data_IF_530126533080
#
_entry.id   IF_530126533080
#
_cell.length_a   1.000
_cell.length_b   1.000
_cell.length_c   1.000
_cell.angle_alpha   90.00
_cell.angle_beta   90.00
_cell.angle_gamma   90.00
#
_symmetry.space_group_name_H-M   'P 1'
#
loop_
_entity.id
_entity.type
_entity.pdbx_description
1 polymer ?
#
# COMPACT_ATOMS: atom_id res chain seq x y z
N UNK A 1 -29.31 -56.17 1.09
CA UNK A 1 -28.71 -55.50 2.52
C UNK A 1 -28.41 -56.93 3.07
N UNK A 2 -27.37 -57.59 3.28
CA UNK A 2 -26.70 -58.66 4.06
C UNK A 2 -26.40 -58.27 5.26
N UNK A 3 -27.43 -58.78 6.26
CA UNK A 3 -27.45 -58.90 8.04
C UNK A 3 -26.33 -58.96 8.53
N UNK A 4 -25.28 -58.26 8.53
CA UNK A 4 -23.81 -58.78 8.73
C UNK A 4 -24.15 -58.87 10.49
N UNK A 5 -23.73 -59.78 11.41
CA UNK A 5 -23.65 -59.87 12.41
C UNK A 5 -22.83 -59.06 13.55
N UNK A 6 -22.62 -58.40 14.08
CA UNK A 6 -21.81 -57.75 14.86
C UNK A 6 -21.64 -58.67 16.40
N UNK A 7 -20.67 -59.42 16.31
CA UNK A 7 -20.37 -59.64 17.96
C UNK A 7 -19.88 -58.24 19.05
N UNK A 8 -20.57 -57.89 19.82
CA UNK A 8 -20.46 -56.61 20.06
C UNK A 8 -20.40 -57.25 22.17
N UNK A 9 -19.04 -57.53 22.19
CA UNK A 9 -18.48 -57.29 23.96
C UNK A 9 -18.74 -56.56 24.46
N UNK A 10 -19.52 -56.28 25.83
CA UNK A 10 -19.44 -55.34 26.52
C UNK A 10 -18.60 -55.71 27.41
N UNK A 11 -17.41 -54.89 27.27
CA UNK A 11 -16.48 -54.87 28.39
C UNK A 11 -17.42 -54.49 30.71
N UNK A 12 -18.49 -54.67 30.57
CA UNK A 12 -18.70 -54.78 31.67
C UNK A 12 -19.17 -55.95 32.16
N UNK A 13 -19.15 -56.80 31.31
CA UNK A 13 -20.01 -57.97 31.72
C UNK A 13 -19.15 -59.20 32.85
N UNK A 14 -19.72 -59.79 33.68
CA UNK A 14 -18.88 -60.25 34.82
C UNK A 14 -18.50 -61.59 34.05
N UNK A 15 -17.20 -62.11 34.33
CA UNK A 15 -16.41 -63.09 33.65
C UNK A 15 -17.19 -64.87 33.90
N UNK A 16 -17.51 -64.76 35.11
CA UNK A 16 -18.78 -65.43 35.17
C UNK A 16 -20.09 -66.04 34.63
N UNK A 17 -20.27 -64.77 34.07
CA UNK A 17 -21.55 -64.37 33.15
C UNK A 17 -21.20 -65.23 31.77
N UNK A 18 -19.99 -65.00 31.16
CA UNK A 18 -19.24 -65.31 30.07
C UNK A 18 -19.33 -67.02 29.99
N UNK A 19 -18.79 -67.57 31.70
CA UNK A 19 -18.44 -68.89 31.26
C UNK A 19 -20.03 -69.93 31.11
N UNK A 20 -20.91 -69.25 31.80
CA UNK A 20 -22.24 -69.66 31.44
C UNK A 20 -22.84 -69.42 30.29
N UNK A 21 -22.85 -68.73 29.36
CA UNK A 21 -22.68 -68.94 27.65
C UNK A 21 -21.76 -69.74 27.17
N UNK A 22 -21.06 -70.85 28.09
CA UNK A 22 -19.89 -71.18 27.04
C UNK A 22 -19.24 -71.09 26.69
N UNK A 23 -18.58 -69.72 26.63
CA UNK A 23 -17.24 -69.17 26.79
C UNK A 23 -16.39 -69.23 27.58
N UNK A 24 -15.13 -69.84 27.60
CA UNK A 24 -14.06 -69.58 28.30
C UNK A 24 -13.04 -68.38 28.88
N UNK A 25 -13.54 -67.86 27.78
CA UNK A 25 -12.51 -65.86 27.56
C UNK A 25 -13.46 -65.11 26.79
N UNK A 26 -13.05 -64.17 26.93
CA UNK A 26 -13.49 -63.17 25.70
C UNK A 26 -12.96 -63.06 24.36
N UNK A 27 -11.68 -64.05 24.40
CA UNK A 27 -10.72 -64.77 23.80
C UNK A 27 -11.61 -65.71 22.60
N UNK A 28 -12.05 -66.58 23.56
CA UNK A 28 -12.58 -67.57 23.07
C UNK A 28 -13.80 -67.18 22.50
N UNK A 29 -14.81 -66.28 22.84
CA UNK A 29 -15.97 -65.47 22.48
C UNK A 29 -15.50 -64.86 21.16
N UNK A 30 -14.71 -64.20 20.70
CA UNK A 30 -13.69 -63.99 19.89
C UNK A 30 -13.23 -64.86 18.73
N UNK A 31 -12.61 -66.13 18.91
CA UNK A 31 -12.25 -66.75 18.09
C UNK A 31 -13.40 -67.66 17.48
N UNK A 32 -14.54 -67.80 18.31
CA UNK A 32 -15.46 -68.89 17.84
C UNK A 32 -16.86 -67.92 16.93
N UNK A 33 -16.70 -66.72 17.43
CA UNK A 33 -17.47 -66.07 16.20
C UNK A 33 -17.09 -65.18 14.84
N UNK A 34 -15.67 -65.39 15.39
CA UNK A 34 -14.68 -64.87 14.08
C UNK A 34 -14.01 -66.28 13.48
N UNK A 35 -14.79 -66.99 12.73
CA UNK A 35 -13.66 -67.32 11.16
C UNK A 35 -12.87 -66.24 10.50
N UNK A 36 -11.57 -66.62 10.94
CA UNK A 36 -10.59 -65.54 9.67
C UNK A 36 -11.23 -65.10 8.30
N UNK A 37 -12.23 -66.56 7.44
CA UNK A 37 -12.21 -66.54 6.29
C UNK A 37 -13.57 -65.54 6.43
N UNK A 38 -14.60 -65.69 7.46
CA UNK A 38 -15.66 -64.85 7.07
C UNK A 38 -15.14 -63.41 7.55
N UNK A 39 -14.87 -62.98 8.56
CA UNK A 39 -14.13 -61.90 8.93
C UNK A 39 -13.89 -60.50 8.34
N UNK A 40 -12.52 -61.86 7.29
CA UNK A 40 -11.29 -60.91 7.21
C UNK A 40 -11.62 -61.12 5.39
N UNK A 41 -11.60 -61.69 4.82
CA UNK A 41 -12.35 -62.41 3.54
C UNK A 41 -13.58 -61.73 2.69
N UNK A 42 -14.35 -62.16 3.38
CA UNK A 42 -15.73 -61.94 2.72
C UNK A 42 -15.72 -60.01 2.52
N UNK A 43 -15.70 -59.46 3.95
CA UNK A 43 -15.88 -58.06 3.47
C UNK A 43 -14.83 -57.29 2.61
N UNK A 44 -13.50 -58.13 2.76
CA UNK A 44 -12.45 -57.34 1.52
C UNK A 44 -12.88 -57.60 0.29
N UNK A 45 -13.38 -59.20 0.05
CA UNK A 45 -13.46 -59.31 -1.16
C UNK A 45 -14.55 -58.75 -2.19
N UNK A 46 -15.66 -58.61 -0.83
CA UNK A 46 -16.99 -57.75 -1.34
C UNK A 46 -16.51 -55.56 -1.93
N UNK A 47 -15.68 -55.68 -0.91
CA UNK A 47 -15.23 -54.16 -1.00
C UNK A 47 -13.99 -53.72 -2.67
N UNK A 48 -13.46 -54.98 -2.71
CA UNK A 48 -12.99 -55.17 -3.99
C UNK A 48 -13.92 -55.48 -4.99
N UNK A 49 -14.65 -56.29 -5.03
CA UNK A 49 -15.66 -55.92 -6.23
C UNK A 49 -16.46 -55.31 -6.18
N UNK A 50 -16.68 -54.42 -5.21
CA UNK A 50 -17.73 -53.46 -5.09
C UNK A 50 -16.98 -52.05 -6.12
N UNK A 51 -15.26 -51.74 -5.51
CA UNK A 51 -14.16 -51.25 -5.72
C UNK A 51 -13.76 -50.72 -7.27
N UNK A 52 -14.04 -52.40 -7.75
CA UNK A 52 -13.85 -52.40 -9.48
C UNK A 52 -15.19 -52.67 -10.14
N UNK A 53 -16.39 -53.37 -9.95
CA UNK A 53 -17.29 -53.53 -10.42
C UNK A 53 -18.36 -52.28 -10.43
N UNK A 54 -17.85 -51.16 -9.28
CA UNK A 54 -18.63 -49.98 -9.77
C UNK A 54 -18.66 -49.17 -10.34
N UNK A 55 -17.46 -49.02 -10.86
CA UNK A 55 -16.74 -47.83 -12.39
C UNK A 55 -17.72 -48.71 -13.75
N UNK A 56 -17.37 -50.28 -13.65
CA UNK A 56 -18.24 -50.75 -15.04
C UNK A 56 -19.74 -50.13 -15.11
N UNK A 57 -19.98 -50.87 -13.58
CA UNK A 57 -21.83 -50.73 -13.82
C UNK A 57 -22.23 -48.96 -14.27
N UNK A 58 -21.28 -47.55 -13.71
CA UNK A 58 -21.25 -46.72 -13.99
C UNK A 58 -21.34 -46.28 -14.95
N UNK A 59 -20.17 -46.96 -15.55
CA UNK A 59 -19.94 -46.80 -17.34
C UNK A 59 -21.37 -47.06 -18.03
N UNK A 60 -21.74 -48.34 -17.95
CA UNK A 60 -22.89 -49.07 -18.65
C UNK A 60 -24.04 -48.24 -18.27
N UNK A 61 -24.43 -47.28 -17.41
CA UNK A 61 -25.57 -46.35 -16.62
C UNK A 61 -24.87 -45.43 -17.88
N UNK A 62 -24.23 -44.55 -17.84
CA UNK A 62 -23.73 -43.96 -18.26
C UNK A 62 -23.76 -43.88 -20.28
N UNK A 63 -23.45 -45.33 -20.32
CA UNK A 63 -23.28 -45.88 -22.05
C UNK A 63 -25.27 -45.55 -22.31
N UNK A 64 -25.91 -45.92 -21.75
CA UNK A 64 -27.24 -46.34 -21.82
C UNK A 64 -27.93 -44.71 -21.59
N UNK A 65 -27.48 -43.98 -21.27
CA UNK A 65 -28.31 -42.64 -20.97
C UNK A 65 -27.50 -41.46 -22.07
N UNK A 66 -26.28 -42.02 -22.45
CA UNK A 66 -26.22 -41.18 -23.56
C UNK A 66 -26.85 -41.58 -24.78
N UNK A 67 -26.90 -43.16 -25.63
CA UNK A 67 -28.03 -44.06 -26.04
C UNK A 67 -28.96 -43.51 -25.90
N UNK A 68 -30.24 -43.22 -24.67
CA UNK A 68 -31.36 -42.45 -25.00
C UNK A 68 -31.05 -40.87 -25.67
N UNK A 69 -30.20 -40.68 -25.26
CA UNK A 69 -30.25 -39.55 -25.19
C UNK A 69 -30.20 -39.07 -26.91
N UNK A 70 -29.37 -39.90 -27.62
CA UNK A 70 -29.05 -39.72 -29.13
C UNK A 70 -30.14 -40.04 -29.77
N UNK A 71 -30.91 -41.64 -29.58
CA UNK A 71 -32.29 -41.90 -29.67
C UNK A 71 -33.48 -40.81 -29.53
N UNK A 72 -33.39 -40.44 -28.63
CA UNK A 72 -34.49 -39.17 -28.31
C UNK A 72 -34.52 -37.61 -29.15
N UNK A 73 -32.57 -37.46 -29.68
CA UNK A 73 -32.25 -36.26 -30.52
C UNK A 73 -32.81 -36.50 -31.60
N UNK A 74 -32.52 -37.78 -31.97
CA UNK A 74 -33.21 -38.43 -33.27
C UNK A 74 -34.36 -38.77 -33.28
N UNK A 75 -34.96 -39.34 -32.87
CA UNK A 75 -36.79 -39.22 -32.88
C UNK A 75 -37.34 -37.64 -33.04
N UNK A 76 -36.94 -37.16 -32.17
CA UNK A 76 -36.96 -35.82 -32.50
C UNK A 76 -36.91 -34.81 -33.36
N UNK A 77 -35.56 -34.84 -33.64
CA UNK A 77 -35.59 -34.36 -35.58
C UNK A 77 -36.25 -35.30 -36.17
N UNK A 78 -36.80 -36.33 -36.56
CA UNK A 78 -37.76 -36.96 -37.35
C UNK A 78 -39.15 -36.72 -37.07
N UNK A 79 -39.42 -36.20 -36.15
CA UNK A 79 -40.64 -35.84 -35.82
C UNK A 79 -40.69 -34.21 -36.03
N UNK A 80 -39.57 -33.34 -36.35
CA UNK A 80 -39.31 -31.75 -36.43
C UNK A 80 -39.33 -31.67 -37.84
N UNK A 81 -38.89 -33.31 -38.46
CA UNK A 81 -38.80 -32.68 -40.22
C UNK A 81 -40.19 -33.16 -40.72
N UNK A 82 -41.93 -33.72 -39.77
CA UNK A 82 -43.36 -33.23 -40.14
C UNK A 82 -43.46 -31.58 -39.85
N UNK A 83 -42.85 -31.46 -38.84
CA UNK A 83 -43.38 -30.15 -38.50
C UNK A 83 -42.74 -28.90 -39.13
N UNK A 84 -43.77 -27.86 -39.25
CA UNK A 84 -44.13 -26.97 -39.90
C UNK A 84 -42.70 -26.01 -39.77
N UNK A 85 -41.51 -26.36 -38.88
CA UNK A 85 -40.50 -25.21 -39.09
C UNK A 85 -39.26 -26.16 -39.62
N UNK A 86 -39.18 -25.56 -40.77
CA UNK A 86 -37.94 -26.46 -41.55
C UNK A 86 -36.73 -26.29 -40.85
N UNK A 87 -35.78 -27.83 -40.98
CA UNK A 87 -34.48 -27.73 -40.48
C UNK A 87 -33.71 -26.54 -40.17
N UNK A 88 -33.86 -25.93 -41.57
CA UNK A 88 -33.06 -24.63 -42.11
C UNK A 88 -32.92 -24.19 -41.58
N UNK A 89 -34.32 -23.48 -40.23
CA UNK A 89 -34.65 -22.81 -40.01
C UNK A 89 -33.63 -22.66 -38.46
N UNK A 90 -33.78 -23.65 -38.22
CA UNK A 90 -33.13 -24.38 -36.91
C UNK A 90 -31.32 -23.90 -36.82
N UNK A 91 -30.92 -24.73 -38.10
CA UNK A 91 -29.90 -24.18 -38.55
C UNK A 91 -29.28 -22.37 -38.28
N UNK A 92 -30.26 -21.88 -38.61
CA UNK A 92 -30.16 -20.20 -38.90
C UNK A 92 -30.34 -20.00 -37.41
N UNK A 93 -31.38 -20.14 -36.41
CA UNK A 93 -31.28 -20.06 -34.98
C UNK A 93 -29.94 -20.64 -34.25
N UNK A 94 -29.58 -20.94 -34.78
CA UNK A 94 -28.20 -22.16 -34.14
C UNK A 94 -27.14 -21.19 -34.90
N UNK A 95 -26.63 -20.82 -35.51
CA UNK A 95 -25.72 -20.01 -36.01
C UNK A 95 -25.50 -18.35 -35.66
N UNK A 96 -26.94 -17.92 -35.78
CA UNK A 96 -27.46 -16.55 -35.10
C UNK A 96 -27.04 -16.61 -33.67
N UNK A 97 -27.60 -17.51 -32.61
CA UNK A 97 -26.84 -17.81 -31.64
C UNK A 97 -25.66 -17.79 -30.94
N UNK A 98 -24.49 -19.08 -31.95
CA UNK A 98 -23.17 -18.87 -31.72
C UNK A 98 -22.65 -17.49 -32.16
N UNK A 99 -23.03 -16.82 -33.18
CA UNK A 99 -22.61 -15.39 -33.31
C UNK A 99 -22.86 -14.24 -32.63
N UNK A 100 -23.76 -14.52 -31.63
CA UNK A 100 -24.26 -13.40 -30.58
C UNK A 100 -23.32 -13.75 -29.39
N UNK A 101 -23.20 -15.55 -29.22
CA UNK A 101 -22.57 -15.68 -27.88
C UNK A 101 -20.44 -14.98 -27.95
N UNK A 102 -20.57 -15.15 -29.37
CA UNK A 102 -19.00 -14.63 -29.74
C UNK A 102 -19.47 -13.40 -29.76
N UNK A 103 -19.46 -12.36 -30.30
CA UNK A 103 -20.09 -11.03 -29.76
C UNK A 103 -20.08 -10.75 -28.49
N UNK A 104 -20.90 -11.49 -27.37
CA UNK A 104 -20.98 -11.34 -26.40
C UNK A 104 -19.51 -11.59 -25.78
N UNK A 105 -18.79 -12.35 -26.07
CA UNK A 105 -17.42 -12.40 -25.35
C UNK A 105 -16.43 -11.63 -26.11
N UNK A 106 -16.33 -11.33 -26.88
CA UNK A 106 -15.64 -10.11 -27.21
C UNK A 106 -16.22 -8.76 -26.50
N UNK A 107 -17.25 -8.38 -26.02
CA UNK A 107 -17.64 -7.42 -25.24
C UNK A 107 -17.29 -7.31 -24.25
N UNK A 108 -17.40 -8.49 -23.89
CA UNK A 108 -16.78 -8.84 -22.31
C UNK A 108 -15.30 -8.50 -21.97
N UNK A 109 -14.64 -9.24 -23.06
CA UNK A 109 -12.82 -8.85 -22.94
C UNK A 109 -12.82 -7.96 -22.96
N UNK A 110 -13.24 -6.82 -24.05
CA UNK A 110 -12.91 -5.27 -24.05
C UNK A 110 -13.85 -4.79 -22.74
N UNK A 111 -14.41 -5.29 -22.51
CA UNK A 111 -14.79 -4.51 -21.17
C UNK A 111 -14.05 -4.74 -19.50
N UNK A 112 -13.44 -6.05 -19.99
CA UNK A 112 -12.08 -6.10 -18.77
C UNK A 112 -10.61 -5.36 -19.23
N UNK A 113 -10.63 -5.34 -20.77
CA UNK A 113 -9.69 -4.62 -20.95
C UNK A 113 -9.69 -2.82 -20.10
N UNK A 114 -11.09 -2.29 -20.58
CA UNK A 114 -11.20 -0.95 -20.25
C UNK A 114 -11.30 -1.18 -18.74
N UNK A 115 -11.42 -1.97 -18.18
CA UNK A 115 -11.91 -1.72 -16.07
C UNK A 115 -9.98 -2.14 -15.99
N UNK A 116 -9.06 -2.93 -16.77
CA UNK A 116 -7.60 -3.16 -16.08
C UNK A 116 -7.35 -1.45 -16.26
N UNK A 117 -7.44 -0.92 -17.92
CA UNK A 117 -6.93 0.49 -18.14
C UNK A 117 -7.33 1.15 -17.61
N UNK A 118 -8.87 1.13 -16.49
CA UNK A 118 -9.14 2.44 -15.62
C UNK A 118 -8.49 2.40 -14.22
N UNK A 119 -8.30 1.17 -13.81
CA UNK A 119 -7.43 0.63 -12.47
C UNK A 119 -6.43 1.12 -12.53
N UNK A 120 -5.57 0.79 -14.01
CA UNK A 120 -4.14 1.82 -14.05
C UNK A 120 -4.29 3.19 -14.14
N UNK A 121 -5.17 3.62 -14.77
CA UNK A 121 -4.86 4.82 -15.12
C UNK A 121 -5.38 6.06 -13.10
N UNK A 122 -6.53 5.38 -12.80
CA UNK A 122 -6.87 5.77 -11.27
C UNK A 122 -5.42 5.75 -10.40
N UNK A 123 -4.48 4.65 -10.78
CA UNK A 123 -3.50 4.37 -9.76
C UNK A 123 -2.56 5.63 -10.32
N UNK A 124 -2.49 5.47 -11.10
CA UNK A 124 -1.02 6.24 -11.94
C UNK A 124 -1.75 8.03 -11.05
N UNK A 125 -2.75 8.88 -11.05
CA UNK A 125 -3.63 9.77 -10.95
C UNK A 125 -3.37 9.77 -9.55
N UNK A 126 -3.46 8.94 -8.60
CA UNK A 126 -3.48 8.98 -7.77
C UNK A 126 -1.90 9.24 -6.68
N UNK A 127 -1.05 8.38 -8.06
CA UNK A 127 0.72 8.70 -7.45
C UNK A 127 0.61 10.14 -8.11
N UNK A 128 0.36 10.59 -9.22
CA UNK A 128 1.09 12.12 -9.61
C UNK A 128 0.08 13.08 -8.26
N UNK A 129 -1.09 12.71 -8.09
CA UNK A 129 -1.45 13.46 -7.06
C UNK A 129 -0.87 13.14 -5.49
N UNK A 130 -0.24 12.58 -5.34
CA UNK A 130 0.73 12.52 -3.92
C UNK A 130 2.16 13.32 -4.91
N UNK A 131 2.78 12.95 -5.54
CA UNK A 131 3.75 13.86 -5.81
C UNK A 131 3.66 15.30 -5.80
N UNK A 132 2.55 15.67 -6.56
CA UNK A 132 2.24 17.62 -6.77
C UNK A 132 1.73 17.78 -5.17
N UNK A 133 1.72 17.01 -4.86
CA UNK A 133 1.40 17.15 -2.90
C UNK A 133 2.46 17.63 -2.16
N UNK A 134 3.78 16.64 -2.59
CA UNK A 134 4.93 16.43 -1.90
C UNK A 134 5.81 18.10 -2.26
N UNK A 135 5.69 17.71 -3.47
CA UNK A 135 5.92 19.03 -4.18
C UNK A 135 5.54 20.61 -3.95
N UNK A 136 4.30 20.78 -3.51
CA UNK A 136 3.84 21.84 -3.18
C UNK A 136 4.44 22.06 -1.84
N UNK A 137 4.14 21.16 -0.75
CA UNK A 137 4.77 21.20 0.46
C UNK A 137 6.17 21.32 0.58
N UNK A 138 7.01 20.65 0.08
CA UNK A 138 8.62 21.40 -0.55
C UNK A 138 8.21 22.70 -0.85
N UNK A 139 7.73 23.64 -1.95
CA UNK A 139 7.47 24.64 -2.20
C UNK A 139 7.15 25.37 -1.07
N UNK A 140 6.59 25.10 -0.56
CA UNK A 140 5.81 25.95 0.61
C UNK A 140 6.69 26.09 1.70
N UNK A 141 7.68 24.84 2.19
CA UNK A 141 8.45 24.92 3.18
C UNK A 141 9.53 25.84 2.94
N UNK A 142 10.23 25.91 1.63
CA UNK A 142 10.93 26.96 0.83
C UNK A 142 10.68 27.85 1.14
N UNK A 143 9.15 28.64 0.49
CA UNK A 143 8.96 30.07 0.57
C UNK A 143 8.76 30.17 1.85
N UNK A 144 8.38 29.63 3.33
CA UNK A 144 8.66 29.89 4.60
C UNK A 144 10.07 30.34 4.90
N UNK A 145 10.96 29.77 4.64
CA UNK A 145 12.26 29.26 4.95
C UNK A 145 13.21 31.16 4.22
N UNK A 146 12.73 31.46 3.50
CA UNK A 146 13.02 32.30 2.25
C UNK A 146 12.42 33.50 2.65
N UNK A 147 11.56 33.45 4.09
CA UNK A 147 10.99 35.02 4.19
C UNK A 147 11.85 35.46 4.96
N UNK A 148 12.26 36.55 4.56
CA UNK A 148 13.24 37.64 5.36
C UNK A 148 12.69 37.71 7.23
N UNK A 149 11.44 37.41 7.09
CA UNK A 149 11.01 37.51 8.87
C UNK A 149 11.66 36.52 9.55
N UNK A 150 12.35 35.62 9.01
CA UNK A 150 13.81 34.77 10.04
C UNK A 150 14.98 36.17 10.43
N UNK A 151 15.24 36.68 9.83
CA UNK A 151 16.12 38.08 10.36
C UNK A 151 15.30 38.63 11.25
N UNK A 152 14.04 38.87 11.16
CA UNK A 152 13.80 39.89 12.13
C UNK A 152 13.78 40.18 13.58
N UNK A 153 14.23 40.62 14.13
CA UNK A 153 14.55 41.65 15.58
C UNK A 153 16.02 41.79 16.03
N UNK A 154 16.09 41.74 17.13
CA UNK A 154 17.32 42.33 18.00
C UNK A 154 18.65 41.19 17.40
N UNK A 155 19.88 42.02 17.00
CA UNK A 155 21.12 41.01 16.81
C UNK A 155 22.11 42.02 17.19
N UNK A 156 23.02 41.16 18.20
CA UNK A 156 24.46 41.33 18.32
C UNK A 156 25.62 41.71 16.85
N UNK A 157 25.99 42.10 16.36
CA UNK A 157 26.55 41.84 15.30
C UNK A 157 28.16 42.10 15.87
N UNK A 158 29.00 40.88 16.22
CA UNK A 158 30.51 40.70 15.83
C UNK A 158 30.99 40.61 14.32
N UNK A 159 32.05 41.78 14.45
CA UNK A 159 33.08 41.60 12.92
C UNK A 159 34.29 41.49 13.19
N UNK A 160 35.22 40.54 12.79
CA UNK A 160 36.57 40.74 13.13
C UNK A 160 37.41 41.55 11.69
N UNK A 161 37.83 42.69 11.92
CA UNK A 161 38.86 42.72 10.76
C UNK A 161 39.91 42.25 10.63
N UNK A 162 40.36 41.50 10.10
CA UNK A 162 41.84 40.66 9.34
C UNK A 162 42.95 41.25 9.24
N UNK A 163 42.85 42.56 8.54
CA UNK A 163 43.92 43.79 8.58
C UNK A 163 43.99 44.44 9.57
N UNK A 164 43.19 44.87 10.44
CA UNK A 164 43.70 45.32 11.72
C UNK A 164 43.62 44.68 12.91
N UNK A 165 43.01 43.41 13.03
CA UNK A 165 43.02 42.48 14.23
C UNK A 165 41.96 43.24 15.24
N UNK A 166 40.96 44.18 14.93
CA UNK A 166 39.90 44.95 16.19
C UNK A 166 38.81 44.01 15.61
N UNK A 167 37.81 44.00 16.51
CA UNK A 167 36.76 42.88 16.86
C UNK A 167 35.57 44.67 17.24
N UNK A 168 34.69 44.67 15.95
CA UNK A 168 33.71 45.70 16.32
C UNK A 168 32.34 44.77 16.59
N UNK A 169 31.79 45.16 17.50
CA UNK A 169 30.54 44.86 18.05
C UNK A 169 29.41 45.87 18.02
N UNK A 170 28.51 45.51 17.71
CA UNK A 170 27.33 46.38 17.81
C UNK A 170 25.81 46.11 17.60
N UNK A 171 24.50 46.75 18.41
CA UNK A 171 23.65 45.91 18.16
C UNK A 171 22.27 46.10 16.64
N UNK A 172 22.14 45.42 16.56
CA UNK A 172 21.09 46.01 14.97
C UNK A 172 19.63 45.25 15.78
N UNK A 173 18.63 45.87 14.70
CA UNK A 173 17.59 46.01 14.31
C UNK A 173 17.12 45.83 13.30
N UNK A 174 16.47 43.89 12.96
CA UNK A 174 15.97 44.03 11.92
C UNK A 174 14.37 44.17 12.02
N UNK A 175 13.76 44.74 10.92
CA UNK A 175 12.62 44.66 10.52
C UNK A 175 12.26 44.66 9.24
N UNK A 176 11.43 42.83 8.58
CA UNK A 176 10.56 43.31 7.02
C UNK A 176 11.93 43.27 6.33
N UNK A 177 13.55 43.60 6.50
CA UNK A 177 14.55 43.73 5.78
C UNK A 177 15.02 44.65 6.05
N UNK A 178 14.90 46.05 6.66
CA UNK A 178 15.22 46.98 7.08
C UNK A 178 16.06 46.86 8.26
N UNK A 179 17.26 47.62 8.11
CA UNK A 179 18.37 47.60 9.57
C UNK A 179 18.36 48.93 9.63
N UNK A 180 18.13 49.05 11.20
CA UNK A 180 18.65 49.99 12.03
C UNK A 180 19.65 49.81 13.51
N UNK A 181 20.71 50.74 13.33
CA UNK A 181 21.67 50.52 14.47
C UNK A 181 21.23 51.17 16.09
N UNK A 182 21.77 50.67 16.60
CA UNK A 182 21.28 51.24 18.23
C UNK A 182 22.38 52.21 18.57
N UNK A 183 22.12 53.38 18.26
CA UNK A 183 23.40 54.16 18.82
C UNK A 183 23.41 54.05 20.75
N UNK A 184 24.31 53.60 21.37
CA UNK A 184 24.20 53.43 22.39
C UNK A 184 24.89 54.93 23.50
N UNK A 185 24.78 55.89 22.49
CA UNK A 185 25.06 57.29 23.36
C UNK A 185 23.45 57.75 23.90
N UNK A 186 22.91 58.03 22.39
CA UNK A 186 21.78 58.19 22.02
C UNK A 186 20.36 57.79 22.39
N UNK A 187 20.66 56.52 22.42
CA UNK A 187 19.65 55.74 22.70
C UNK A 187 18.28 55.27 21.29
N UNK A 188 18.99 56.01 20.29
CA UNK A 188 18.11 56.36 19.34
C UNK A 188 18.68 55.12 18.09
N UNK A 189 17.73 54.88 17.79
CA UNK A 189 17.70 53.86 16.26
C UNK A 189 17.94 54.56 15.10
N UNK A 190 18.90 54.12 14.68
CA UNK A 190 19.26 55.26 13.02
C UNK A 190 19.04 53.97 11.79
N UNK A 191 18.44 54.31 11.05
CA UNK A 191 18.21 53.39 9.96
C UNK A 191 19.55 53.73 8.89
N UNK A 192 20.35 51.90 8.71
CA UNK A 192 21.32 52.41 8.07
C UNK A 192 21.61 51.68 6.93
N UNK A 193 20.75 50.38 6.78
CA UNK A 193 20.55 49.71 5.32
C UNK A 193 19.79 48.86 4.90
N UNK A 194 19.23 48.77 4.11
CA UNK A 194 18.19 47.22 3.54
C UNK A 194 18.69 46.19 3.54
N UNK A 195 18.30 44.86 3.40
CA UNK A 195 18.58 43.67 3.02
C UNK A 195 17.96 43.55 1.90
N UNK A 196 18.63 42.79 0.57
CA UNK A 196 17.90 43.02 -0.29
C UNK A 196 18.49 41.36 -1.10
N UNK A 197 17.66 40.50 -2.29
CA UNK A 197 18.01 39.13 -2.42
C UNK A 197 18.10 38.01 -1.58
N UNK A 198 17.11 38.43 -0.11
CA UNK A 198 17.81 37.54 1.10
C UNK A 198 16.92 35.64 0.31
N UNK A 199 17.82 34.98 0.26
CA UNK A 199 18.03 33.37 0.08
C UNK A 199 18.38 32.73 1.06
N UNK A 200 17.46 31.61 1.43
CA UNK A 200 18.06 30.17 2.44
C UNK A 200 17.99 28.95 1.92
N UNK A 201 19.26 28.58 1.77
CA UNK A 201 19.10 27.13 1.46
C UNK A 201 18.91 26.46 2.76
N UNK A 202 17.51 25.37 2.56
CA UNK A 202 17.34 24.91 4.00
C UNK A 202 18.28 23.24 4.47
N UNK A 203 19.03 23.19 2.98
CA UNK A 203 19.61 22.15 3.22
C UNK A 203 21.43 22.35 3.37
N UNK A 204 21.99 23.22 3.21
CA UNK A 204 23.30 23.67 4.00
C UNK A 204 23.01 24.44 4.85
N UNK A 205 22.07 24.91 5.05
CA UNK A 205 21.59 26.05 6.32
C UNK A 205 22.44 27.13 5.74
N UNK A 206 22.45 27.92 4.94
CA UNK A 206 23.43 29.05 4.44
C UNK A 206 22.19 30.75 3.96
N UNK A 207 22.52 31.20 4.68
CA UNK A 207 21.72 32.72 4.34
C UNK A 207 22.83 33.09 4.08
N UNK A 208 21.98 33.87 2.65
CA UNK A 208 22.84 34.67 1.59
C UNK A 208 21.86 35.64 1.43
N UNK A 209 22.36 37.06 1.09
CA UNK A 209 21.63 38.54 1.06
C UNK A 209 22.77 38.93 0.73
N UNK A 210 22.53 40.26 0.17
CA UNK A 210 22.77 41.80 -0.12
C UNK A 210 22.36 42.61 0.94
N UNK A 211 23.52 43.97 1.43
CA UNK A 211 22.64 45.29 2.31
C UNK A 211 23.16 45.88 1.29
N UNK A 212 22.21 46.75 1.12
CA UNK A 212 21.57 48.18 0.45
C UNK A 212 22.31 49.44 1.90
N UNK A 213 22.75 50.71 0.94
CA UNK A 213 23.09 51.52 1.97
C UNK A 213 22.26 52.37 2.13
N UNK A 214 21.51 52.97 3.58
CA UNK A 214 20.59 53.99 3.61
C UNK A 214 21.08 55.34 2.79
N UNK A 215 19.94 55.78 1.64
CA UNK A 215 20.38 56.79 1.07
C UNK A 215 21.03 56.40 -0.33
N UNK A 216 22.29 55.61 -0.78
CA UNK A 216 22.56 55.83 -1.83
C UNK A 216 22.25 54.03 -2.37
N UNK A 217 21.76 53.73 -3.75
CA UNK A 217 21.40 52.86 -3.94
C UNK A 217 22.95 51.74 -4.46
N UNK A 218 23.62 52.23 -3.61
CA UNK A 218 25.18 51.08 -3.44
C UNK A 218 24.77 49.93 -2.75
N UNK A 219 25.82 48.87 -3.29
CA UNK A 219 26.05 47.84 -2.72
C UNK A 219 26.91 47.62 -1.54
N UNK A 220 26.30 47.74 -0.33
CA UNK A 220 27.21 47.69 0.63
C UNK A 220 28.33 46.39 0.87
N UNK A 221 27.48 45.42 0.62
CA UNK A 221 28.13 43.86 0.49
C UNK A 221 27.43 43.19 0.76
N UNK A 222 27.96 41.82 0.37
CA UNK A 222 27.75 40.84 0.35
C UNK A 222 27.44 39.52 1.43
N UNK A 223 26.75 39.35 2.32
CA UNK A 223 26.48 38.34 3.50
C UNK A 223 26.15 36.90 2.97
N UNK A 224 27.33 36.17 3.61
CA UNK A 224 27.07 34.56 3.52
C UNK A 224 27.26 33.99 4.73
N UNK A 225 25.99 33.69 5.33
CA UNK A 225 25.82 33.26 6.95
C UNK A 225 25.44 32.03 6.66
N UNK A 226 26.34 31.04 7.23
CA UNK A 226 25.57 30.00 8.22
C UNK A 226 24.69 29.71 9.45
N UNK A 227 23.84 28.94 9.86
CA UNK A 227 22.70 28.90 10.97
C UNK A 227 23.74 28.27 11.18
N UNK A 228 24.09 28.60 12.89
CA UNK A 228 24.64 27.65 13.96
C UNK A 228 23.75 26.77 15.00
N UNK A 229 23.17 27.73 15.08
CA UNK A 229 21.64 27.97 16.52
C UNK A 229 20.45 27.92 16.10
N UNK A 230 19.58 27.37 15.58
CA UNK A 230 18.05 27.54 14.71
C UNK A 230 17.78 29.07 15.51
N UNK A 231 17.64 30.37 14.72
CA UNK A 231 17.27 31.40 14.95
C UNK A 231 17.54 32.35 16.18
N UNK A 232 19.26 31.73 16.63
CA UNK A 232 20.03 32.16 17.59
C UNK A 232 21.21 33.06 17.30
N UNK A 233 22.18 32.09 16.24
CA UNK A 233 23.10 31.94 16.19
C UNK A 233 23.31 32.34 14.82
N UNK A 234 23.92 32.75 13.75
CA UNK A 234 24.43 32.77 12.68
C UNK A 234 25.64 33.26 12.30
N UNK A 235 26.74 32.23 11.97
CA UNK A 235 28.13 32.93 11.61
C UNK A 235 28.53 32.45 10.00
N UNK A 236 29.28 33.61 9.49
CA UNK A 236 29.61 33.52 7.93
C UNK A 236 30.70 34.93 8.14
N UNK A 237 30.47 35.32 6.76
CA UNK A 237 31.04 36.28 6.27
C UNK A 237 30.20 37.67 5.78
N UNK A 238 31.13 38.52 5.88
CA UNK A 238 30.29 39.75 5.41
C UNK A 238 31.75 40.31 4.48
N UNK A 239 31.50 40.01 2.75
CA UNK A 239 32.27 40.38 1.93
C UNK A 239 33.20 38.52 2.35
N UNK A 240 33.53 38.25 1.39
CA UNK A 240 34.20 36.98 0.97
C UNK A 240 35.75 36.75 1.95
N UNK A 241 35.86 37.74 2.97
CA UNK A 241 37.28 38.20 3.68
C UNK A 241 36.73 38.35 4.73
N UNK A 242 35.59 39.03 5.43
CA UNK A 242 35.88 39.03 6.77
C UNK A 242 34.71 38.37 8.00
N UNK A 243 35.17 37.79 8.33
CA UNK A 243 34.49 36.91 9.33
C UNK A 243 33.35 37.87 10.04
N UNK A 244 31.90 37.72 10.38
CA UNK A 244 30.85 37.83 11.01
C UNK A 244 29.99 36.96 11.51
N UNK A 245 29.50 37.49 12.87
CA UNK A 245 28.85 36.56 13.70
C UNK A 245 27.29 37.46 14.17
N UNK A 246 26.29 37.01 14.00
CA UNK A 246 25.06 37.54 14.53
C UNK A 246 24.51 36.46 15.78
N UNK A 247 24.54 36.88 16.84
CA UNK A 247 23.56 36.46 17.99
C UNK A 247 22.61 37.58 18.37
N UNK A 248 21.19 36.72 18.37
CA UNK A 248 19.66 37.01 19.01
C UNK A 248 20.36 37.59 20.37
N UNK A 249 20.05 38.98 20.48
CA UNK A 249 19.97 39.49 22.17
C UNK A 249 18.59 39.42 22.57
N UNK A 250 18.83 38.21 23.52
CA UNK A 250 17.37 37.91 24.35
C UNK A 250 16.15 37.97 23.16
N UNK A 251 15.73 36.52 23.17
CA UNK A 251 14.66 35.75 23.59
C UNK A 251 13.67 36.15 24.32
N UNK A 252 14.11 36.21 25.49
CA UNK A 252 13.38 36.31 26.78
C UNK A 252 12.28 37.65 27.09
N UNK A 253 11.24 37.21 26.70
CA UNK A 253 9.66 37.62 27.07
C UNK A 253 9.65 38.82 26.64
N UNK A 254 9.02 39.41 25.52
CA UNK A 254 8.03 40.68 24.73
C UNK A 254 7.14 39.66 24.19
N UNK A 255 5.92 38.99 25.14
CA UNK A 255 5.02 38.88 24.86
C UNK A 255 4.22 39.73 25.74
N UNK A 256 4.18 40.50 26.31
CA UNK A 256 2.97 41.68 26.59
C UNK A 256 2.07 43.07 25.13
#
# INVERSE_FOLDING_TARGET
>A
MINWQIPIGLLFYKSNDLKADGYLSYIDLINKAGTPNKVFWQPFGLALAYTFGYPIIKNVIQAVHAWAKTWGTNLNLRITKTGKVSVSKYIQLRDNYIERTHLLEQVLEKESEYLKENESLKTTHLELTHTANENQSWINRWRRLNNIGLMNGQWSVTMQNEENKFTLSYVIFIDGGAISQLDESTKQTEYVSSIENFHCNPDTQEIIFVLMSAGKRHLSGVHTLTIVEEGKYLRGFADKTNPIEYKRVNIETRYL
#
